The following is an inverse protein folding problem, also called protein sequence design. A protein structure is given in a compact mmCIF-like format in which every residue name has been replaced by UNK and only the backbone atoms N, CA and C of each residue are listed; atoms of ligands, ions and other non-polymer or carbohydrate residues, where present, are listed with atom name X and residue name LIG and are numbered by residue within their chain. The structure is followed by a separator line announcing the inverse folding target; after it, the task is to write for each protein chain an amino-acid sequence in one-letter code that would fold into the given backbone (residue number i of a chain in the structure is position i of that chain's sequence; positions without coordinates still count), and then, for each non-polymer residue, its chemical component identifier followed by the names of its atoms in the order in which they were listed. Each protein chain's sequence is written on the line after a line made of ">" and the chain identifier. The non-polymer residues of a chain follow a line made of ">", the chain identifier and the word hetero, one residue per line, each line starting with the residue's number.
data_IF_311512699259
#
_entry.id   IF_311512699259
#
_cell.length_a   1.000
_cell.length_b   1.000
_cell.length_c   1.000
_cell.angle_alpha   90.00
_cell.angle_beta   90.00
_cell.angle_gamma   90.00
#
_symmetry.space_group_name_H-M   'P 1'
#
loop_
_entity.id
_entity.type
_entity.pdbx_description
1 polymer ?
#
# COMPACT_ATOMS: atom_id res chain seq x y z
N UNK A 1 -3.28 -18.17 -6.45
CA UNK A 1 -2.75 -17.97 -7.75
C UNK A 1 -3.48 -18.96 -8.73
N UNK A 2 -3.37 -18.54 -10.09
CA UNK A 2 -4.50 -19.47 -10.77
C UNK A 2 -3.36 -19.83 -12.17
N UNK A 3 -3.29 -20.58 -12.76
CA UNK A 3 -2.39 -21.22 -13.89
C UNK A 3 -3.49 -21.25 -14.82
N UNK A 4 -3.41 -20.40 -16.00
CA UNK A 4 -4.01 -20.72 -16.88
C UNK A 4 -3.29 -22.17 -18.29
N UNK A 5 -3.97 -23.16 -17.57
CA UNK A 5 -2.85 -23.75 -18.74
C UNK A 5 -3.03 -24.13 -20.01
N UNK A 6 -4.34 -23.82 -20.50
CA UNK A 6 -4.63 -23.97 -21.83
C UNK A 6 -3.63 -22.47 -22.35
N UNK A 7 -3.26 -21.36 -21.99
CA UNK A 7 -2.45 -20.42 -22.36
C UNK A 7 -1.08 -20.57 -22.99
N UNK A 8 -0.56 -20.14 -23.72
CA UNK A 8 0.91 -19.80 -24.11
C UNK A 8 1.28 -19.73 -23.45
N UNK A 9 2.77 -20.30 -22.38
CA UNK A 9 3.52 -20.35 -21.78
C UNK A 9 3.14 -20.17 -20.00
N UNK A 10 1.76 -20.99 -19.90
CA UNK A 10 0.83 -21.22 -19.08
C UNK A 10 1.03 -20.01 -17.66
N UNK A 11 0.49 -19.06 -18.05
CA UNK A 11 0.35 -17.40 -17.08
C UNK A 11 -0.23 -18.09 -15.85
N UNK A 12 0.27 -17.31 -14.68
CA UNK A 12 -0.30 -17.32 -13.15
C UNK A 12 -0.54 -15.62 -13.26
N UNK A 13 -1.69 -16.35 -12.61
CA UNK A 13 -2.12 -14.94 -12.09
C UNK A 13 -2.76 -15.25 -10.89
N UNK A 14 -2.84 -14.01 -9.90
CA UNK A 14 -3.96 -13.74 -8.40
C UNK A 14 -5.22 -12.96 -8.60
N UNK A 15 -5.94 -13.92 -7.98
CA UNK A 15 -7.30 -13.80 -7.37
C UNK A 15 -7.63 -12.99 -6.20
N UNK A 16 -8.86 -12.55 -6.76
CA UNK A 16 -9.79 -11.61 -5.47
C UNK A 16 -10.96 -11.55 -5.60
N UNK A 17 -11.36 -11.31 -4.13
CA UNK A 17 -13.08 -10.87 -4.80
C UNK A 17 -13.03 -9.30 -5.17
N UNK A 18 -14.16 -9.75 -6.17
CA UNK A 18 -14.73 -8.29 -6.91
C UNK A 18 -15.39 -7.24 -5.87
N UNK A 19 -14.45 -5.87 -5.63
CA UNK A 19 -15.02 -5.12 -4.56
C UNK A 19 -16.07 -4.24 -5.65
N UNK A 20 -17.29 -4.09 -4.91
CA UNK A 20 -18.41 -2.95 -5.88
C UNK A 20 -18.21 -2.01 -4.91
N UNK A 21 -18.00 -1.03 -6.17
CA UNK A 21 -17.92 0.89 -5.94
C UNK A 21 -16.92 1.53 -6.35
N UNK A 22 -16.46 2.51 -5.92
CA UNK A 22 -16.01 4.13 -6.26
C UNK A 22 -14.58 3.59 -5.60
N UNK A 23 -13.66 3.04 -6.87
CA UNK A 23 -12.47 3.22 -6.30
C UNK A 23 -11.41 4.15 -5.90
N UNK A 24 -10.12 4.31 -4.75
CA UNK A 24 -10.15 5.30 -4.15
C UNK A 24 -8.53 4.95 -4.12
N UNK A 25 -7.61 5.47 -4.31
CA UNK A 25 -6.55 5.42 -4.07
C UNK A 25 -6.03 6.75 -3.12
N UNK A 26 -5.86 6.66 -1.99
CA UNK A 26 -5.54 7.50 -0.97
C UNK A 26 -3.90 8.27 -0.60
N UNK A 27 -2.92 7.32 -0.41
CA UNK A 27 -2.16 7.44 -0.60
C UNK A 27 -1.22 6.47 -1.49
N UNK A 28 -0.20 7.21 -1.72
CA UNK A 28 1.17 6.43 -2.65
C UNK A 28 2.35 5.71 -2.15
N UNK A 29 2.99 5.07 -2.39
CA UNK A 29 4.67 4.25 -1.75
C UNK A 29 5.07 5.60 -2.73
N UNK A 30 5.14 7.09 -3.18
CA UNK A 30 5.82 7.68 -3.60
C UNK A 30 5.53 9.24 -3.45
N UNK A 31 4.47 9.20 -2.35
CA UNK A 31 4.27 10.60 -1.72
C UNK A 31 2.86 11.45 -2.12
N UNK A 32 2.32 10.91 -3.47
CA UNK A 32 0.92 11.21 -3.54
C UNK A 32 -0.22 10.82 -2.12
N UNK A 33 -0.72 12.15 -1.98
CA UNK A 33 -1.73 11.97 -1.02
C UNK A 33 -2.92 12.64 -1.30
N UNK A 34 -4.36 12.27 -1.34
CA UNK A 34 -5.86 12.51 -1.66
C UNK A 34 -6.25 13.97 -0.53
N UNK A 35 -6.04 14.95 -1.11
CA UNK A 35 -6.10 16.03 0.18
C UNK A 35 -7.70 16.71 0.32
N UNK A 36 -8.49 16.08 -0.27
CA UNK A 36 -10.06 16.26 -0.11
C UNK A 36 -9.96 16.32 1.27
N UNK A 37 -9.77 15.99 1.90
CA UNK A 37 -9.77 16.10 3.89
C UNK A 37 -11.31 15.57 4.14
N UNK A 38 -11.98 15.01 3.43
CA UNK A 38 -13.05 13.70 3.77
C UNK A 38 -12.80 12.34 4.41
N UNK A 39 -11.61 11.82 4.63
CA UNK A 39 -11.44 10.85 5.49
C UNK A 39 -9.57 10.64 5.20
N UNK A 40 -9.32 10.49 6.82
CA UNK A 40 -8.15 10.72 7.21
C UNK A 40 -7.21 9.26 7.60
N UNK A 41 -8.55 8.63 8.11
CA UNK A 41 -8.19 6.96 8.27
C UNK A 41 -7.29 6.00 7.90
N UNK A 42 -6.66 6.31 6.43
CA UNK A 42 -5.82 5.51 5.58
C UNK A 42 -4.68 6.07 6.06
N UNK A 43 -4.19 7.67 6.46
CA UNK A 43 -3.18 8.09 6.70
C UNK A 43 -2.94 7.43 8.25
N UNK A 44 -3.83 8.08 8.78
CA UNK A 44 -3.77 7.63 10.46
C UNK A 44 -3.45 5.78 10.15
N UNK A 45 -4.06 5.10 9.84
CA UNK A 45 -3.34 3.53 9.58
C UNK A 45 -2.30 3.40 9.22
N UNK A 46 -1.26 4.30 8.20
CA UNK A 46 0.00 4.06 8.02
C UNK A 46 0.72 4.73 9.01
N UNK A 47 0.74 5.38 9.23
CA UNK A 47 1.57 6.09 10.22
C UNK A 47 1.45 5.07 11.58
N UNK A 48 -0.03 4.42 11.95
CA UNK A 48 0.10 3.66 13.33
C UNK A 48 0.61 2.32 12.69
N UNK A 49 0.92 1.67 11.52
CA UNK A 49 1.54 0.75 11.28
C UNK A 49 3.37 1.18 11.42
N UNK A 50 4.06 1.98 11.36
CA UNK A 50 5.51 2.71 11.30
C UNK A 50 5.12 2.40 13.01
N UNK A 51 4.77 3.58 13.57
CA UNK A 51 4.93 3.28 15.35
C UNK A 51 4.52 2.28 15.85
N UNK A 52 3.87 1.13 15.83
CA UNK A 52 3.33 -0.29 16.09
C UNK A 52 4.41 -1.30 15.45
N UNK A 53 4.80 -1.01 15.03
CA UNK A 53 6.41 -2.20 14.75
C UNK A 53 7.66 -1.42 14.76
N UNK A 54 7.69 -0.22 15.34
CA UNK A 54 8.98 0.06 16.30
C UNK A 54 10.00 0.87 15.10
N UNK A 55 9.21 1.24 14.35
CA UNK A 55 9.67 2.04 12.84
C UNK A 55 10.25 1.33 11.86
N UNK A 56 10.19 -0.12 12.20
CA UNK A 56 10.91 -0.70 10.93
C UNK A 56 10.04 -1.22 9.86
N UNK A 57 8.46 -1.13 9.76
CA UNK A 57 8.10 -0.98 8.51
C UNK A 57 6.43 0.08 8.11
N UNK A 58 6.11 0.56 6.82
CA UNK A 58 5.02 1.11 7.15
C UNK A 58 4.64 -0.08 5.67
N UNK A 59 3.02 0.55 6.03
CA UNK A 59 1.91 -0.51 5.27
C UNK A 59 1.57 1.27 4.18
N UNK A 60 1.66 1.35 2.66
CA UNK A 60 1.32 2.88 2.06
C UNK A 60 0.64 2.17 0.86
N UNK A 61 0.43 2.50 -0.36
CA UNK A 61 -0.45 2.87 -1.28
C UNK A 61 -1.62 1.96 -1.04
N UNK A 62 -2.52 2.73 0.10
CA UNK A 62 -3.81 2.17 0.86
C UNK A 62 -4.81 2.53 -0.41
N UNK A 63 -5.40 1.86 -0.97
CA UNK A 63 -6.51 2.10 -1.97
C UNK A 63 -7.38 0.84 -2.21
N UNK A 64 -8.98 1.21 -2.50
CA UNK A 64 -9.47 0.26 -2.83
C UNK A 64 -11.14 0.64 -2.42
N UNK A 65 -12.29 0.49 -2.47
CA UNK A 65 -13.16 1.18 -2.30
C UNK A 65 -13.82 0.67 -0.70
N UNK A 66 -13.92 2.00 0.03
CA UNK A 66 -14.51 2.20 1.20
C UNK A 66 -13.59 1.83 2.25
N UNK A 67 -13.89 0.91 3.41
CA UNK A 67 -12.49 -0.10 3.98
C UNK A 67 -11.93 -0.69 3.69
N UNK A 68 -12.60 -1.47 2.58
CA UNK A 68 -11.91 -2.60 1.98
C UNK A 68 -10.56 -1.77 1.47
N UNK A 69 -9.38 -2.34 1.23
CA UNK A 69 -8.16 -1.99 0.64
C UNK A 69 -7.95 -3.16 0.34
N UNK A 70 -7.14 -3.20 -0.90
CA UNK A 70 -6.33 -4.29 -1.73
C UNK A 70 -4.82 -4.07 -2.33
N UNK A 71 -3.78 -4.15 -2.36
CA UNK A 71 -2.94 -4.38 -3.10
C UNK A 71 -2.06 -3.48 -2.54
N UNK A 72 -1.75 -3.44 -1.02
CA UNK A 72 -0.87 -2.08 0.08
C UNK A 72 0.43 -2.57 -0.49
N UNK A 73 1.08 -1.45 -0.29
CA UNK A 73 2.74 -1.75 -0.43
C UNK A 73 3.58 -1.84 0.94
N UNK A 74 4.45 -2.57 1.57
CA UNK A 74 5.09 -2.48 2.52
C UNK A 74 6.30 -2.03 2.17
N UNK A 75 6.69 -0.71 2.77
CA UNK A 75 8.45 -0.86 3.23
C UNK A 75 8.96 -1.18 4.25
N UNK A 76 10.05 -2.09 4.15
CA UNK A 76 11.17 -2.14 5.10
C UNK A 76 12.08 -1.70 5.18
N UNK A 77 12.55 -1.94 6.49
CA UNK A 77 13.95 -1.03 7.05
C UNK A 77 15.04 -1.92 6.06
N UNK A 78 15.18 -3.31 5.58
CA UNK A 78 15.70 -3.72 4.88
C UNK A 78 15.28 -3.31 3.24
N UNK A 79 14.75 -2.76 2.65
CA UNK A 79 14.13 -3.03 0.82
C UNK A 79 13.97 -4.07 0.24
N UNK A 80 14.60 -5.71 0.94
CA UNK A 80 14.35 -7.01 0.23
C UNK A 80 12.93 -7.31 0.58
N UNK A 81 12.25 -7.49 1.33
CA UNK A 81 11.27 -8.41 1.68
C UNK A 81 9.99 -7.60 1.04
N UNK A 82 8.35 -8.33 1.00
CA UNK A 82 7.48 -7.72 0.56
C UNK A 82 7.29 -7.73 -0.98
N UNK A 83 8.22 -7.60 -1.78
CA UNK A 83 7.93 -7.68 -3.36
C UNK A 83 8.72 -6.08 -3.86
N UNK A 84 8.52 -6.67 -5.26
CA UNK A 84 9.67 -5.32 -6.01
C UNK A 84 9.34 -3.89 -5.61
N UNK A 85 8.13 -3.59 -5.26
CA UNK A 85 7.57 -2.24 -4.90
C UNK A 85 7.93 -1.79 -3.47
N UNK A 86 8.63 -2.81 -2.80
CA UNK A 86 9.51 -2.12 -1.60
C UNK A 86 10.70 -1.32 -1.88
N UNK A 87 10.54 0.51 -1.34
CA UNK A 87 11.59 0.95 -1.72
C UNK A 87 12.84 1.46 -0.76
N UNK A 88 12.40 0.56 0.74
CA UNK A 88 12.94 0.35 1.38
C UNK A 88 13.57 1.82 2.23
N UNK A 89 14.48 1.79 3.10
CA UNK A 89 14.75 3.37 3.64
C UNK A 89 14.84 4.62 3.11
N UNK A 90 14.95 4.24 1.25
CA UNK A 90 15.26 5.70 0.48
C UNK A 90 14.61 6.64 0.38
N UNK A 91 13.46 6.62 1.20
CA UNK A 91 12.37 8.15 1.73
C UNK A 91 11.85 8.18 2.60
N UNK A 92 12.92 8.50 3.91
CA UNK A 92 12.02 8.41 5.02
C UNK A 92 11.48 9.79 5.10
N UNK A 93 12.36 11.20 4.09
CA UNK A 93 11.45 12.35 4.29
C UNK A 93 9.90 12.36 3.63
N UNK A 94 9.53 11.57 2.94
CA UNK A 94 8.15 11.31 2.32
C UNK A 94 7.02 10.34 3.41
N UNK A 95 7.84 9.66 4.25
CA UNK A 95 7.69 9.18 5.36
C UNK A 95 6.69 10.24 6.27
N UNK A 96 7.52 10.85 6.22
CA UNK A 96 6.78 11.69 7.52
C UNK A 96 5.76 13.08 6.99
N UNK A 97 5.45 12.82 6.10
CA UNK A 97 4.43 14.05 5.49
C UNK A 97 2.79 14.21 6.21
N UNK A 98 2.77 13.37 6.97
CA UNK A 98 1.43 12.99 7.65
C UNK A 98 1.52 12.13 9.23
N UNK A 99 2.88 13.40 9.44
CA UNK A 99 3.29 13.61 11.08
C UNK A 99 4.05 14.63 11.71
N UNK A 100 4.12 15.80 10.72
CA UNK A 100 4.85 17.08 11.07
C UNK A 100 3.83 18.18 11.28
N UNK A 101 3.59 18.05 12.79
CA UNK A 101 2.85 19.47 13.20
C UNK A 101 3.19 19.81 14.83
#
# INVERSE_FOLDING_TARGET
>A
IIEMKNRPGRPLYHLEHYIEGKYIKYNSNSGFVRDDNIRLTPQAFSHFTFERSGHQLIIVDIQGVGDLYTDPQIHTESGTDFGDGNLGKKNPERLFVLGGG
#
